data_IF_561917974365
#
_entry.id   IF_561917974365
#
_cell.length_a   1.000
_cell.length_b   1.000
_cell.length_c   1.000
_cell.angle_alpha   90.00
_cell.angle_beta   90.00
_cell.angle_gamma   90.00
#
_symmetry.space_group_name_H-M   'P 1'
#
loop_
_entity.id
_entity.type
_entity.pdbx_description
1 polymer ?
#
# COMPACT_ATOMS: atom_id res chain seq x y z
N UNK A 1 26.29 -12.84 -89.06
CA UNK A 1 26.09 -11.67 -88.43
C UNK A 1 25.09 -11.40 -87.60
N UNK A 2 25.47 -11.48 -86.18
CA UNK A 2 24.78 -11.53 -84.73
C UNK A 2 24.63 -10.11 -84.03
N UNK A 3 23.61 -9.43 -83.63
CA UNK A 3 23.70 -8.24 -82.90
C UNK A 3 23.06 -8.80 -81.59
N UNK A 4 23.98 -7.87 -81.13
CA UNK A 4 23.89 -7.74 -79.64
C UNK A 4 22.34 -7.15 -78.96
N UNK A 5 21.84 -7.81 -78.16
CA UNK A 5 20.59 -6.98 -77.73
C UNK A 5 20.64 -6.40 -75.93
N UNK A 6 20.85 -5.40 -76.35
CA UNK A 6 21.08 -4.22 -74.89
C UNK A 6 19.90 -4.46 -73.81
N UNK A 7 20.09 -5.37 -73.10
CA UNK A 7 18.93 -4.96 -72.07
C UNK A 7 19.32 -3.53 -70.61
N UNK A 8 18.12 -2.49 -70.82
CA UNK A 8 18.09 -1.47 -70.23
C UNK A 8 17.97 -2.21 -68.67
N UNK A 9 18.28 -2.16 -67.56
CA UNK A 9 18.26 -2.20 -66.42
C UNK A 9 17.45 -1.11 -65.74
N UNK A 10 16.06 -0.81 -65.96
CA UNK A 10 15.76 0.44 -64.73
C UNK A 10 15.60 0.45 -63.41
N UNK A 11 16.76 0.38 -62.87
CA UNK A 11 16.46 0.99 -61.68
C UNK A 11 15.48 2.29 -60.98
N UNK A 12 14.34 1.09 -60.10
CA UNK A 12 13.20 1.99 -59.37
C UNK A 12 14.57 2.32 -58.43
N UNK A 13 14.28 3.96 -58.21
CA UNK A 13 14.47 4.38 -57.12
C UNK A 13 13.39 4.81 -56.07
N UNK A 14 13.11 3.85 -55.21
CA UNK A 14 12.37 4.00 -54.04
C UNK A 14 12.59 5.22 -53.10
N UNK A 15 12.27 6.10 -53.54
CA UNK A 15 12.11 7.21 -52.24
C UNK A 15 11.76 6.94 -51.20
N UNK A 16 12.32 6.64 -50.16
CA UNK A 16 11.24 6.76 -48.49
C UNK A 16 11.33 7.89 -48.10
N UNK A 17 9.94 8.21 -48.58
CA UNK A 17 9.61 9.84 -47.68
C UNK A 17 9.86 9.59 -46.56
N UNK A 18 11.04 10.29 -45.62
CA UNK A 18 11.26 10.21 -44.93
C UNK A 18 10.25 11.38 -44.69
N UNK A 19 9.23 11.11 -43.28
CA UNK A 19 7.90 11.80 -42.85
C UNK A 19 9.16 13.16 -42.09
N UNK A 20 9.25 13.87 -42.59
CA UNK A 20 9.90 14.86 -41.59
C UNK A 20 8.85 15.13 -40.48
N UNK A 21 9.13 15.26 -39.57
CA UNK A 21 8.38 15.72 -38.55
C UNK A 21 8.51 17.12 -38.80
N UNK A 22 7.63 17.68 -38.79
CA UNK A 22 6.97 19.27 -38.02
C UNK A 22 7.52 19.71 -36.68
N UNK A 23 8.66 20.54 -36.94
CA UNK A 23 9.30 20.92 -36.38
C UNK A 23 7.95 21.83 -35.04
N UNK A 24 7.51 21.43 -33.56
CA UNK A 24 6.65 21.96 -32.89
C UNK A 24 7.09 23.45 -32.90
N UNK A 25 6.01 24.24 -33.44
CA UNK A 25 6.05 25.58 -33.02
C UNK A 25 5.50 26.39 -31.36
N UNK A 26 6.29 27.64 -31.23
CA UNK A 26 5.84 28.05 -30.10
C UNK A 26 4.45 28.25 -29.42
N UNK A 27 3.88 28.91 -30.77
CA UNK A 27 2.40 28.79 -30.77
C UNK A 27 1.44 27.26 -30.29
N UNK A 28 2.25 26.45 -31.10
CA UNK A 28 1.39 24.59 -30.74
C UNK A 28 2.66 24.34 -29.35
N UNK A 29 3.23 24.78 -29.17
CA UNK A 29 4.02 24.34 -27.53
C UNK A 29 3.11 25.06 -26.14
N UNK A 30 2.56 26.35 -26.68
CA UNK A 30 1.63 26.87 -25.49
C UNK A 30 0.28 26.74 -25.68
N UNK A 31 0.39 25.79 -26.57
CA UNK A 31 -1.55 25.37 -27.06
C UNK A 31 -2.19 24.38 -25.77
N UNK A 32 -3.04 24.49 -25.76
CA UNK A 32 -3.55 23.51 -24.77
C UNK A 32 -3.10 22.45 -25.22
N UNK A 33 -2.59 21.14 -23.81
CA UNK A 33 -2.03 19.89 -24.19
C UNK A 33 -2.32 19.00 -24.95
N UNK A 34 -3.90 18.56 -25.03
CA UNK A 34 -4.58 17.82 -25.81
C UNK A 34 -4.78 18.04 -27.78
N UNK A 35 -3.51 18.90 -28.40
CA UNK A 35 -2.45 18.40 -29.24
C UNK A 35 -1.54 17.06 -29.54
N UNK A 36 -0.84 16.68 -28.34
CA UNK A 36 -0.26 15.66 -27.85
C UNK A 36 -1.08 14.45 -27.97
N UNK A 37 -2.39 14.47 -27.80
CA UNK A 37 -3.10 13.69 -27.41
C UNK A 37 -3.81 13.63 -26.04
N UNK A 38 -4.79 12.46 -25.92
CA UNK A 38 -5.66 11.99 -24.56
C UNK A 38 -5.19 10.85 -24.26
N UNK A 39 -4.32 10.99 -23.43
CA UNK A 39 -3.65 8.87 -22.21
C UNK A 39 -5.11 8.86 -21.88
N UNK A 40 -4.32 7.07 -22.25
CA UNK A 40 -5.22 6.41 -20.95
C UNK A 40 -5.08 7.16 -19.80
N UNK A 41 -5.49 7.82 -18.38
CA UNK A 41 -5.22 7.56 -17.01
C UNK A 41 -5.24 7.13 -16.43
N UNK A 42 -6.24 5.91 -16.53
CA UNK A 42 -6.23 4.42 -15.60
C UNK A 42 -7.33 3.26 -16.41
N UNK A 43 -6.61 2.16 -15.83
CA UNK A 43 -7.26 0.88 -16.50
C UNK A 43 -7.61 -0.40 -15.59
N UNK A 44 -8.13 -0.72 -15.44
CA UNK A 44 -8.67 -2.27 -14.48
C UNK A 44 -9.52 -3.13 -15.29
N UNK A 45 -9.40 -4.31 -14.57
CA UNK A 45 -10.03 -5.70 -15.59
C UNK A 45 -11.79 -5.88 -14.59
N UNK A 46 -12.49 -5.73 -15.68
CA UNK A 46 -14.40 -6.06 -14.80
C UNK A 46 -13.51 -7.66 -13.89
N UNK A 47 -14.52 -7.51 -12.92
CA UNK A 47 -13.93 -8.71 -12.18
C UNK A 47 -14.14 -10.39 -12.42
N UNK A 48 -14.79 -10.56 -13.21
CA UNK A 48 -14.86 -11.54 -14.39
C UNK A 48 -13.58 -12.18 -15.60
N UNK A 49 -12.74 -10.92 -15.64
CA UNK A 49 -12.14 -10.27 -16.45
C UNK A 49 -12.43 -10.76 -18.04
N UNK A 50 -13.58 -10.67 -18.39
CA UNK A 50 -13.56 -10.41 -19.50
C UNK A 50 -14.08 -8.69 -20.39
N UNK A 51 -13.36 -8.27 -19.93
CA UNK A 51 -13.83 -6.77 -20.36
C UNK A 51 -12.39 -6.00 -19.44
N UNK A 52 -12.04 -5.06 -20.20
CA UNK A 52 -10.70 -3.47 -19.63
C UNK A 52 -11.82 -2.78 -19.56
N UNK A 53 -11.83 -2.12 -18.35
CA UNK A 53 -12.25 -0.59 -18.12
C UNK A 53 -11.15 0.41 -18.51
N UNK A 54 -11.34 1.78 -18.74
CA UNK A 54 -10.65 2.48 -19.15
C UNK A 54 -10.93 3.82 -18.62
N UNK A 55 -10.28 5.37 -17.87
CA UNK A 55 -10.80 6.17 -18.09
C UNK A 55 -9.65 7.30 -19.21
N UNK A 56 -10.20 8.17 -19.74
CA UNK A 56 -9.97 8.98 -20.68
C UNK A 56 -10.68 10.22 -21.21
N UNK A 57 -9.46 11.07 -20.54
CA UNK A 57 -10.26 12.66 -20.57
C UNK A 57 -10.30 12.93 -22.09
N UNK A 58 -11.60 13.28 -22.02
CA UNK A 58 -12.32 14.06 -23.53
C UNK A 58 -11.59 15.26 -24.25
N UNK A 59 -10.91 15.12 -25.41
CA UNK A 59 -10.85 16.16 -26.05
C UNK A 59 -11.48 17.60 -25.87
N UNK A 60 -10.50 18.50 -26.11
CA UNK A 60 -11.14 20.00 -25.89
C UNK A 60 -11.76 20.26 -24.43
N UNK A 61 -11.95 18.74 -23.54
CA UNK A 61 -12.73 18.96 -22.45
C UNK A 61 -12.21 18.68 -20.70
N UNK A 62 -12.34 19.15 -19.93
CA UNK A 62 -11.73 18.51 -18.45
C UNK A 62 -12.27 17.19 -18.23
N UNK A 63 -13.68 16.72 -18.94
CA UNK A 63 -14.18 15.96 -18.53
C UNK A 63 -13.11 14.36 -18.61
N UNK A 64 -13.63 13.27 -18.16
CA UNK A 64 -13.06 12.06 -18.24
C UNK A 64 -14.01 11.39 -18.65
N UNK A 65 -14.14 10.23 -19.75
CA UNK A 65 -15.13 9.08 -19.90
C UNK A 65 -14.63 7.83 -19.65
N UNK A 66 -15.57 7.35 -18.98
CA UNK A 66 -14.94 5.96 -19.48
C UNK A 66 -15.25 4.84 -20.52
N UNK A 67 -14.52 3.75 -20.35
CA UNK A 67 -14.79 3.26 -21.68
C UNK A 67 -14.86 1.82 -21.42
N UNK A 68 -15.28 0.96 -22.42
CA UNK A 68 -15.38 -0.58 -22.03
C UNK A 68 -14.69 -1.01 -23.36
N UNK A 69 -13.44 -2.17 -23.00
CA UNK A 69 -12.66 -2.86 -24.33
C UNK A 69 -13.50 -4.23 -23.56
N UNK A 70 -13.85 -5.37 -24.86
CA UNK A 70 -13.59 -6.82 -24.73
C UNK A 70 -12.07 -7.56 -24.60
N UNK A 71 -11.78 -7.97 -23.29
CA UNK A 71 -10.64 -8.77 -23.28
C UNK A 71 -9.68 -9.47 -24.19
N UNK A 72 -10.22 -9.75 -25.06
CA UNK A 72 -9.69 -10.55 -26.63
C UNK A 72 -9.22 -9.01 -27.43
N UNK A 73 -9.81 -7.93 -26.60
CA UNK A 73 -9.17 -6.62 -27.95
C UNK A 73 -10.80 -6.32 -28.40
N UNK A 74 -10.48 -5.15 -29.99
CA UNK A 74 -11.82 -5.07 -30.43
C UNK A 74 -11.80 -3.29 -30.32
N UNK A 75 -13.16 -2.64 -30.56
CA UNK A 75 -13.83 -1.60 -30.49
C UNK A 75 -14.10 -1.33 -29.08
N UNK A 76 -13.57 0.09 -28.45
CA UNK A 76 -13.75 0.81 -27.28
C UNK A 76 -14.87 1.13 -27.65
N UNK A 77 -15.73 0.81 -26.46
CA UNK A 77 -17.38 1.71 -26.40
C UNK A 77 -17.13 2.63 -25.03
N UNK A 78 -17.94 3.70 -25.56
CA UNK A 78 -17.85 4.76 -24.24
C UNK A 78 -18.97 4.03 -23.50
N UNK A 79 -18.96 4.03 -21.93
CA UNK A 79 -19.84 3.81 -21.37
C UNK A 79 -20.57 4.98 -20.62
N UNK A 80 -22.14 4.78 -20.48
CA UNK A 80 -22.68 5.76 -20.47
C UNK A 80 -23.10 6.16 -19.21
N UNK A 81 -23.32 7.49 -18.58
CA UNK A 81 -23.42 8.16 -17.30
C UNK A 81 -24.23 6.95 -16.13
N UNK A 82 -26.10 6.49 -16.72
CA UNK A 82 -26.71 5.89 -16.66
C UNK A 82 -25.90 3.72 -16.35
N UNK A 83 -25.04 3.30 -17.08
CA UNK A 83 -24.65 2.30 -16.95
C UNK A 83 -23.64 2.27 -15.67
N UNK A 84 -23.00 3.39 -15.64
CA UNK A 84 -21.89 3.56 -14.47
C UNK A 84 -21.83 2.76 -13.24
N UNK A 85 -23.14 3.34 -12.46
CA UNK A 85 -23.51 2.37 -11.47
C UNK A 85 -23.58 0.90 -11.40
N UNK A 86 -23.18 0.01 -12.26
CA UNK A 86 -22.90 -1.32 -12.77
C UNK A 86 -21.73 -1.62 -13.04
N UNK A 87 -21.04 -0.70 -13.03
CA UNK A 87 -19.63 -0.87 -13.36
C UNK A 87 -18.64 -1.60 -11.99
N UNK A 88 -17.61 -2.38 -12.13
CA UNK A 88 -16.56 -2.98 -11.18
C UNK A 88 -15.89 -1.86 -11.19
N UNK A 89 -14.97 -1.48 -10.32
CA UNK A 89 -14.12 -0.83 -9.76
C UNK A 89 -12.38 -0.92 -9.53
N UNK A 90 -11.39 -0.46 -9.95
CA UNK A 90 -9.85 -0.91 -9.49
C UNK A 90 -9.91 -1.70 -7.99
N UNK A 91 -9.18 -2.11 -8.21
CA UNK A 91 -8.57 -2.37 -6.28
C UNK A 91 -9.03 -4.11 -5.94
N UNK A 92 -9.48 -4.50 -6.91
CA UNK A 92 -10.94 -5.31 -6.46
C UNK A 92 -9.50 -6.28 -5.24
N UNK A 93 -10.44 -7.09 -4.30
CA UNK A 93 -9.94 -8.30 -3.39
C UNK A 93 -10.84 -9.22 -3.77
N UNK A 94 -10.21 -10.88 -3.79
CA UNK A 94 -10.77 -11.94 -4.46
C UNK A 94 -11.05 -13.00 -3.23
N UNK A 95 -12.13 -13.36 -3.20
CA UNK A 95 -12.47 -14.41 -2.24
C UNK A 95 -11.48 -15.73 -2.65
N UNK A 96 -10.93 -17.09 -1.89
CA UNK A 96 -9.97 -17.70 -2.06
C UNK A 96 -10.03 -18.30 -3.34
N UNK A 97 -11.90 -18.82 -3.48
CA UNK A 97 -12.21 -19.58 -4.70
C UNK A 97 -12.43 -18.47 -6.15
N UNK A 98 -12.23 -17.35 -5.68
CA UNK A 98 -12.07 -16.18 -7.37
C UNK A 98 -13.57 -16.44 -7.68
N UNK A 99 -15.05 -16.65 -6.80
CA UNK A 99 -16.28 -16.84 -7.07
C UNK A 99 -17.23 -14.85 -7.04
N UNK A 100 -15.67 -14.67 -6.11
CA UNK A 100 -16.32 -13.25 -5.57
C UNK A 100 -15.66 -11.98 -5.33
N UNK A 101 -15.84 -11.15 -5.69
CA UNK A 101 -14.62 -9.47 -5.80
C UNK A 101 -15.62 -8.71 -4.94
N UNK A 102 -14.75 -8.10 -4.07
CA UNK A 102 -14.82 -6.66 -3.45
C UNK A 102 -13.81 -5.33 -3.65
N UNK A 103 -14.83 -4.79 -4.05
CA UNK A 103 -13.92 -3.24 -4.33
C UNK A 103 -14.85 -1.95 -3.30
N UNK A 104 -13.89 -0.45 -3.50
CA UNK A 104 -14.62 0.54 -3.34
C UNK A 104 -14.92 1.57 -4.42
N UNK A 105 -16.38 1.74 -4.16
CA UNK A 105 -16.20 2.49 -5.29
C UNK A 105 -17.19 4.09 -4.55
N UNK A 106 -17.11 5.31 -4.75
CA UNK A 106 -17.41 6.43 -4.22
C UNK A 106 -17.23 6.38 -2.63
N UNK A 107 -16.36 5.82 -2.18
CA UNK A 107 -16.08 5.61 -0.79
C UNK A 107 -16.72 4.39 -0.11
N UNK A 108 -17.90 3.57 -0.66
CA UNK A 108 -18.91 2.37 -0.46
C UNK A 108 -18.17 1.40 -0.76
N UNK A 109 -18.47 0.22 0.00
CA UNK A 109 -17.81 -1.32 -0.16
C UNK A 109 -19.15 -2.08 -1.25
N UNK A 110 -18.72 -2.53 -2.49
CA UNK A 110 -19.47 -3.50 -3.49
C UNK A 110 -19.14 -4.82 -3.08
N UNK A 111 -20.09 -5.81 -3.50
CA UNK A 111 -19.55 -6.98 -3.88
C UNK A 111 -20.42 -7.52 -5.13
N UNK A 112 -19.15 -8.38 -6.42
CA UNK A 112 -19.47 -8.61 -7.56
C UNK A 112 -19.44 -10.44 -7.18
N UNK A 113 -20.29 -10.93 -7.51
CA UNK A 113 -20.61 -11.93 -8.00
C UNK A 113 -20.14 -12.70 -9.25
N UNK A 114 -18.88 -13.84 -9.22
CA UNK A 114 -18.73 -13.64 -10.73
C UNK A 114 -19.54 -14.87 -11.49
N UNK A 115 -20.29 -15.69 -10.54
CA UNK A 115 -20.90 -16.86 -11.10
C UNK A 115 -22.38 -16.60 -11.78
N UNK A 116 -22.79 -15.52 -11.57
CA UNK A 116 -24.21 -14.59 -11.88
C UNK A 116 -24.25 -13.04 -12.13
N UNK A 117 -23.04 -12.68 -12.18
CA UNK A 117 -22.72 -11.12 -11.91
C UNK A 117 -23.59 -10.41 -11.13
N UNK A 118 -24.13 -10.77 -10.40
CA UNK A 118 -24.92 -9.92 -9.27
C UNK A 118 -23.91 -9.26 -8.47
N UNK A 119 -24.40 -7.69 -8.48
CA UNK A 119 -23.94 -6.33 -7.75
C UNK A 119 -24.71 -6.43 -6.30
N UNK A 120 -23.96 -6.14 -5.53
CA UNK A 120 -24.31 -6.26 -4.16
C UNK A 120 -23.76 -4.84 -3.15
N UNK A 121 -24.27 -3.72 -2.93
CA UNK A 121 -23.62 -2.50 -2.19
C UNK A 121 -23.83 -2.94 -0.73
N UNK A 122 -22.78 -2.88 -0.10
CA UNK A 122 -22.30 -3.54 1.20
C UNK A 122 -22.73 -2.33 2.59
N UNK A 123 -22.19 -1.48 1.65
CA UNK A 123 -22.31 -0.08 2.59
C UNK A 123 -22.85 0.97 2.34
N UNK A 124 -23.79 1.80 2.75
CA UNK A 124 -24.02 3.21 2.17
C UNK A 124 -24.05 4.05 3.47
N UNK A 125 -22.80 4.96 3.37
CA UNK A 125 -22.57 5.83 4.43
C UNK A 125 -21.79 7.75 3.58
N UNK A 126 -21.67 8.45 4.39
CA UNK A 126 -21.18 9.60 4.09
C UNK A 126 -19.89 9.75 4.15
N UNK A 127 -18.93 8.74 5.14
CA UNK A 127 -17.66 8.08 5.76
C UNK A 127 -17.51 7.19 4.39
N UNK A 128 -16.04 7.64 4.04
CA UNK A 128 -15.64 6.67 2.89
C UNK A 128 -15.20 5.03 3.94
N UNK A 129 -15.13 3.95 3.03
CA UNK A 129 -14.39 2.79 3.60
C UNK A 129 -13.06 2.44 2.50
N UNK A 130 -12.90 1.75 3.48
CA UNK A 130 -11.47 1.21 2.97
C UNK A 130 -10.69 -0.02 3.24
N UNK A 131 -9.70 -0.49 2.42
CA UNK A 131 -9.45 -2.11 2.70
C UNK A 131 -10.30 -2.99 2.85
N UNK A 132 -11.45 -3.21 1.46
CA UNK A 132 -12.15 -3.94 1.55
C UNK A 132 -11.21 -5.52 1.49
N UNK A 133 -11.48 -6.43 2.02
CA UNK A 133 -11.16 -8.04 2.00
C UNK A 133 -11.92 -8.76 2.61
N UNK A 134 -12.02 -10.14 1.63
CA UNK A 134 -12.56 -11.14 2.43
C UNK A 134 -11.92 -12.10 3.47
N UNK A 135 -12.59 -12.41 4.98
CA UNK A 135 -12.25 -13.16 5.74
C UNK A 135 -11.42 -14.48 5.37
N UNK A 136 -10.91 -15.06 5.64
CA UNK A 136 -9.87 -15.87 5.24
C UNK A 136 -11.10 -17.29 5.13
N UNK A 137 -12.14 -17.49 5.85
CA UNK A 137 -13.28 -18.42 5.10
C UNK A 137 -14.33 -18.02 4.49
N UNK A 138 -13.72 -16.86 3.72
CA UNK A 138 -14.40 -16.29 2.93
C UNK A 138 -16.31 -16.22 3.74
N UNK A 139 -16.57 -15.89 4.63
CA UNK A 139 -17.90 -15.63 5.17
C UNK A 139 -17.97 -14.41 5.17
N UNK A 140 -17.28 -13.81 5.29
CA UNK A 140 -17.10 -12.43 5.45
C UNK A 140 -16.52 -11.09 5.08
N UNK A 141 -16.86 -10.06 4.97
CA UNK A 141 -16.37 -9.02 4.14
C UNK A 141 -15.21 -8.12 5.14
N UNK A 142 -14.68 -7.74 4.99
CA UNK A 142 -13.72 -7.37 6.25
C UNK A 142 -13.54 -5.46 5.62
N UNK A 143 -13.70 -4.52 6.10
CA UNK A 143 -13.47 -3.34 6.01
C UNK A 143 -12.94 -2.16 6.34
N UNK A 144 -12.17 -1.44 6.65
CA UNK A 144 -12.02 -0.05 7.73
C UNK A 144 -12.86 0.64 7.38
N UNK A 145 -12.95 1.82 8.59
CA UNK A 145 -14.16 3.32 8.11
C UNK A 145 -13.14 4.03 9.43
N UNK A 146 -12.16 5.03 8.86
CA UNK A 146 -11.87 5.43 9.75
C UNK A 146 -10.61 4.76 10.27
N UNK A 147 -10.09 4.71 11.40
CA UNK A 147 -9.50 3.83 12.33
C UNK A 147 -9.79 2.39 12.90
N UNK A 148 -11.32 2.16 12.77
CA UNK A 148 -12.08 1.03 13.12
C UNK A 148 -12.06 -0.18 11.81
N UNK A 149 -12.32 -1.15 12.33
CA UNK A 149 -12.25 -2.13 11.10
C UNK A 149 -13.96 -3.22 11.28
N UNK A 150 -14.77 -3.40 10.54
CA UNK A 150 -15.35 -3.82 10.59
C UNK A 150 -15.73 -5.46 9.48
N UNK A 151 -16.59 -6.06 10.04
CA UNK A 151 -17.28 -7.14 9.34
C UNK A 151 -18.22 -7.36 8.77
N UNK A 152 -19.00 -7.15 7.16
CA UNK A 152 -20.49 -7.61 6.94
C UNK A 152 -20.02 -9.04 6.66
N UNK A 153 -21.23 -9.72 7.16
CA UNK A 153 -22.16 -11.23 7.35
C UNK A 153 -22.96 -10.95 5.96
N UNK A 154 -22.58 -12.33 5.50
CA UNK A 154 -24.46 -12.39 4.34
C UNK A 154 -25.75 -12.26 5.09
N UNK A 155 -25.89 -12.59 6.20
CA UNK A 155 -27.38 -11.95 6.78
C UNK A 155 -27.50 -10.39 6.88
N UNK A 156 -26.53 -9.69 6.16
CA UNK A 156 -26.79 -8.14 6.20
C UNK A 156 -26.20 -7.30 7.60
N UNK A 157 -25.48 -8.11 8.73
CA UNK A 157 -25.03 -7.38 9.94
C UNK A 157 -23.36 -6.88 9.45
N UNK A 158 -23.66 -5.65 10.34
CA UNK A 158 -22.32 -4.96 10.23
C UNK A 158 -22.01 -4.46 11.54
N UNK A 159 -20.75 -5.82 12.02
CA UNK A 159 -20.32 -5.63 12.83
C UNK A 159 -19.08 -5.00 13.24
N UNK A 160 -18.61 -4.34 14.76
CA UNK A 160 -17.00 -3.77 14.42
C UNK A 160 -16.41 -5.31 15.61
N UNK A 161 -15.30 -5.43 14.52
CA UNK A 161 -14.22 -6.12 14.75
C UNK A 161 -13.26 -5.78 15.49
N UNK A 162 -12.49 -4.44 15.40
CA UNK A 162 -11.56 -3.97 15.94
C UNK A 162 -11.78 -2.64 15.90
N UNK A 163 -11.72 -1.83 17.31
CA UNK A 163 -11.80 -0.36 17.09
C UNK A 163 -10.80 0.10 17.56
N UNK A 164 -9.75 1.07 16.89
CA UNK A 164 -8.60 1.48 17.43
C UNK A 164 -8.66 3.03 17.86
N UNK A 165 -8.62 3.25 19.04
CA UNK A 165 -8.32 4.55 19.73
C UNK A 165 -6.72 5.14 20.27
N UNK A 166 -6.72 6.50 19.76
CA UNK A 166 -5.48 7.39 19.83
C UNK A 166 -5.46 7.98 21.28
N UNK A 167 -6.03 7.46 22.49
CA UNK A 167 -6.48 7.85 23.97
C UNK A 167 -6.03 7.00 24.85
N UNK A 168 -5.54 7.69 26.08
CA UNK A 168 -5.38 6.86 27.38
C UNK A 168 -6.96 6.00 27.82
N UNK A 169 -6.54 4.60 28.00
CA UNK A 169 -7.50 3.50 28.56
C UNK A 169 -7.82 4.35 29.36
N UNK A 170 -9.82 5.18 29.56
CA UNK A 170 -10.27 5.27 30.92
C UNK A 170 -10.75 4.41 31.46
N UNK A 171 -9.85 3.30 31.91
CA UNK A 171 -10.34 1.95 32.75
C UNK A 171 -8.91 1.62 33.33
N UNK A 172 -7.54 2.55 32.83
CA UNK A 172 -6.24 2.22 33.22
C UNK A 172 -6.20 3.62 34.07
N UNK A 173 -6.19 3.11 35.13
CA UNK A 173 -5.51 4.69 36.15
C UNK A 173 -4.10 4.51 36.21
N UNK A 174 -3.85 5.91 36.41
CA UNK A 174 -2.45 5.98 36.64
C UNK A 174 -1.73 5.47 38.04
N UNK A 175 -0.54 4.54 38.27
CA UNK A 175 -0.31 3.81 39.18
C UNK A 175 -0.47 4.82 40.39
N UNK A 176 -0.80 4.12 41.47
CA UNK A 176 -1.12 5.08 42.94
C UNK A 176 0.61 4.85 43.03
N UNK A 177 0.94 6.29 43.72
CA UNK A 177 1.67 6.43 44.60
C UNK A 177 1.95 5.96 45.61
N UNK A 178 3.04 5.28 46.18
CA UNK A 178 3.31 4.78 47.15
C UNK A 178 2.70 5.31 48.70
N UNK A 179 2.81 6.60 48.65
CA UNK A 179 2.34 7.08 49.48
C UNK A 179 1.03 7.03 49.43
N UNK A 180 0.18 7.41 48.23
CA UNK A 180 -0.84 7.46 48.33
C UNK A 180 -1.91 5.73 48.27
N UNK A 181 -1.16 5.15 47.95
CA UNK A 181 -1.73 3.61 48.40
C UNK A 181 -1.23 2.98 50.07
N UNK A 182 -0.78 3.62 50.61
CA UNK A 182 -0.49 3.77 52.09
C UNK A 182 -1.63 4.49 52.99
N UNK A 183 -1.84 5.48 52.58
CA UNK A 183 -3.05 6.29 53.27
C UNK A 183 -3.90 5.92 52.39
N UNK A 184 -4.71 4.93 51.94
CA UNK A 184 -6.19 4.18 51.52
C UNK A 184 -5.63 3.52 51.85
N UNK A 185 -4.58 2.37 52.67
CA UNK A 185 -5.16 1.33 53.31
C UNK A 185 -5.45 1.89 55.25
N UNK A 186 -4.83 2.88 55.23
CA UNK A 186 -5.63 3.50 56.40
C UNK A 186 -6.46 3.39 56.19
N UNK A 187 -7.45 3.63 55.31
CA UNK A 187 -9.38 4.25 55.17
C UNK A 187 -9.90 2.60 55.05
N UNK A 188 -9.71 1.59 55.38
CA UNK A 188 -10.51 0.32 55.74
C UNK A 188 -11.88 0.42 54.51
N UNK A 189 -12.75 1.66 54.18
CA UNK A 189 -14.01 1.79 54.19
C UNK A 189 -13.35 2.03 52.76
N UNK A 190 -12.68 2.53 52.09
CA UNK A 190 -11.90 3.39 50.96
C UNK A 190 -11.45 1.92 50.08
N UNK A 191 -10.52 1.51 50.74
CA UNK A 191 -9.79 -0.10 50.16
C UNK A 191 -10.62 -1.02 50.06
N UNK A 192 -12.02 -1.12 50.45
CA UNK A 192 -12.79 -1.89 50.22
C UNK A 192 -13.70 -1.93 49.27
N UNK A 193 -14.01 -0.22 49.06
CA UNK A 193 -14.64 0.20 47.99
C UNK A 193 -13.96 0.36 46.55
N UNK A 194 -12.79 0.09 46.84
CA UNK A 194 -11.60 0.00 45.86
C UNK A 194 -11.56 -1.53 45.13
N UNK A 195 -11.23 -2.45 46.03
CA UNK A 195 -11.57 -3.81 46.08
C UNK A 195 -12.87 -3.87 45.34
N UNK A 196 -14.11 -3.88 45.66
CA UNK A 196 -15.21 -3.95 45.12
C UNK A 196 -15.93 -3.33 43.61
N UNK A 197 -15.32 -2.16 43.50
CA UNK A 197 -14.97 -1.49 41.88
C UNK A 197 -14.27 -2.57 41.18
N UNK A 198 -13.00 -2.71 41.64
CA UNK A 198 -12.02 -3.28 40.83
C UNK A 198 -12.69 -5.55 40.45
N UNK A 199 -13.53 -5.59 41.18
CA UNK A 199 -14.14 -6.55 40.66
C UNK A 199 -15.26 -6.88 40.55
N UNK A 200 -16.22 -5.58 40.14
CA UNK A 200 -17.35 -5.16 39.85
C UNK A 200 -16.41 -4.80 38.09
N UNK A 201 -15.85 -4.07 37.87
CA UNK A 201 -14.77 -4.08 36.53
C UNK A 201 -14.46 -4.91 35.45
N UNK A 202 -13.88 -5.77 36.69
CA UNK A 202 -12.87 -7.01 36.12
C UNK A 202 -14.56 -8.26 35.63
N UNK A 203 -15.18 -8.51 36.45
CA UNK A 203 -16.70 -9.54 35.49
C UNK A 203 -17.27 -8.93 34.52
N UNK A 204 -17.62 -7.02 34.81
CA UNK A 204 -18.12 -6.82 33.75
C UNK A 204 -17.28 -6.61 32.25
N UNK A 205 -15.70 -7.00 32.10
CA UNK A 205 -15.37 -7.03 31.00
C UNK A 205 -15.25 -8.10 31.05
N UNK A 206 -15.22 -9.50 31.93
CA UNK A 206 -15.40 -10.84 31.35
C UNK A 206 -16.18 -11.38 30.76
N UNK A 207 -17.23 -10.64 31.45
CA UNK A 207 -18.73 -10.35 30.62
C UNK A 207 -18.90 -10.27 29.08
N UNK A 208 -18.35 -8.78 28.83
CA UNK A 208 -17.90 -8.35 27.74
C UNK A 208 -17.64 -9.10 26.84
N UNK A 209 -16.11 -9.53 26.86
CA UNK A 209 -15.69 -10.18 25.81
C UNK A 209 -16.14 -11.85 25.72
N UNK A 210 -16.69 -12.68 26.74
CA UNK A 210 -17.42 -14.14 26.61
C UNK A 210 -18.65 -13.57 25.77
N UNK A 211 -19.01 -12.70 25.75
CA UNK A 211 -20.54 -12.08 24.80
C UNK A 211 -20.40 -12.15 23.43
N UNK A 212 -20.30 -12.58 22.30
CA UNK A 212 -20.39 -12.88 21.06
C UNK A 212 -21.19 -11.84 20.33
N UNK A 213 -22.62 -11.63 21.04
CA UNK A 213 -23.67 -10.70 20.23
C UNK A 213 -23.04 -8.83 21.08
N UNK A 214 -22.24 -9.29 21.77
CA UNK A 214 -21.78 -7.59 22.09
C UNK A 214 -20.47 -7.21 21.18
N UNK A 215 -20.55 -5.62 21.14
CA UNK A 215 -19.27 -4.76 20.40
C UNK A 215 -18.51 -5.45 21.34
N UNK A 216 -16.69 -5.72 21.07
CA UNK A 216 -15.70 -5.90 21.72
C UNK A 216 -15.52 -4.29 22.33
N UNK A 217 -14.61 -4.07 23.48
CA UNK A 217 -14.01 -2.71 23.83
C UNK A 217 -13.21 -2.43 23.03
N UNK A 218 -12.75 -1.11 23.21
CA UNK A 218 -11.76 -0.61 22.03
C UNK A 218 -10.41 -0.67 22.38
N UNK A 219 -9.64 -0.65 21.78
CA UNK A 219 -8.07 -1.05 21.96
C UNK A 219 -7.97 0.30 22.09
N UNK A 220 -6.49 0.76 23.38
CA UNK A 220 -5.81 2.12 23.59
C UNK A 220 -4.57 1.82 23.03
N UNK A 221 -3.92 3.44 22.51
CA UNK A 221 -2.69 2.88 22.01
C UNK A 221 -2.10 4.20 23.01
N UNK A 222 -2.80 4.92 23.29
CA UNK A 222 -2.27 6.14 24.09
C UNK A 222 -2.61 7.42 23.69
N UNK A 223 -2.26 8.44 24.69
CA UNK A 223 -3.09 9.82 24.17
C UNK A 223 -1.73 10.37 23.45
N UNK A 224 -0.82 10.12 23.14
CA UNK A 224 0.67 10.50 22.64
C UNK A 224 1.16 10.41 21.46
N UNK A 225 0.16 9.54 20.86
CA UNK A 225 0.19 9.09 19.17
C UNK A 225 -0.56 9.42 18.32
N UNK A 226 -0.44 9.63 16.80
CA UNK A 226 -1.54 9.59 15.96
C UNK A 226 -1.90 8.12 15.49
N UNK A 227 -2.30 7.48 15.15
CA UNK A 227 -2.32 6.49 14.36
C UNK A 227 -2.11 6.49 12.79
N UNK A 228 -1.60 6.16 11.84
CA UNK A 228 -1.45 6.80 10.74
C UNK A 228 -1.82 5.76 9.69
N UNK A 229 -2.23 4.07 10.39
CA UNK A 229 -2.93 3.29 9.48
C UNK A 229 -2.70 1.94 9.97
N UNK A 230 -3.57 0.77 9.66
CA UNK A 230 -3.55 -0.03 10.24
C UNK A 230 -4.22 -1.22 8.99
N UNK A 231 -3.74 -2.30 9.46
CA UNK A 231 -4.42 -3.75 8.81
C UNK A 231 -4.83 -4.83 9.44
N UNK A 232 -5.76 -5.70 9.22
CA UNK A 232 -6.36 -6.70 9.84
C UNK A 232 -6.22 -7.67 8.74
N UNK A 233 -5.58 -8.87 9.43
CA UNK A 233 -5.50 -10.42 9.30
C UNK A 233 -6.74 -11.14 8.42
N UNK A 234 -6.87 -11.22 7.15
CA UNK A 234 -7.91 -11.69 6.84
C UNK A 234 -9.04 -12.91 7.59
N UNK A 235 -7.68 -13.68 8.61
CA UNK A 235 -8.79 -14.79 9.78
C UNK A 235 -8.92 -13.92 11.22
N UNK A 236 -8.94 -11.88 11.10
CA UNK A 236 -9.20 -11.60 12.03
C UNK A 236 -9.36 -11.88 13.39
N UNK A 237 -7.64 -12.71 13.51
CA UNK A 237 -6.94 -12.80 14.75
C UNK A 237 -5.95 -11.67 15.49
N UNK A 238 -5.24 -10.76 14.36
CA UNK A 238 -4.35 -10.22 14.17
C UNK A 238 -4.56 -8.65 13.61
N UNK A 239 -4.26 -7.19 14.37
CA UNK A 239 -4.20 -6.19 13.70
C UNK A 239 -2.87 -5.90 13.54
N UNK A 240 -2.38 -5.11 12.97
CA UNK A 240 -1.01 -4.56 12.98
C UNK A 240 -1.24 -3.27 12.53
N UNK A 241 -0.62 -1.71 13.64
CA UNK A 241 -0.96 -0.81 13.55
C UNK A 241 0.24 0.66 13.51
N UNK A 242 0.03 1.19 13.01
CA UNK A 242 1.49 1.97 12.98
C UNK A 242 1.08 3.42 13.45
N UNK A 243 1.72 4.08 14.41
CA UNK A 243 1.58 5.63 15.10
C UNK A 243 2.60 6.05 15.08
N UNK A 244 2.54 7.19 14.88
CA UNK A 244 3.63 8.79 14.92
C UNK A 244 3.44 9.15 16.55
N UNK A 245 4.26 10.02 16.93
CA UNK A 245 4.52 10.94 18.15
C UNK A 245 3.40 12.14 18.18
N UNK A 246 2.01 12.29 18.45
CA UNK A 246 1.49 13.27 18.31
C UNK A 246 2.51 14.39 19.05
N UNK A 247 2.47 15.36 17.68
CA UNK A 247 2.65 16.66 18.14
C UNK A 247 4.28 17.07 17.73
N UNK A 248 4.81 16.00 17.32
CA UNK A 248 5.92 15.82 16.69
C UNK A 248 6.35 17.03 15.72
N UNK A 249 7.16 17.49 15.38
CA UNK A 249 7.89 18.20 14.35
C UNK A 249 7.91 17.60 12.98
N UNK A 250 6.91 18.57 12.04
CA UNK A 250 6.73 18.01 10.70
C UNK A 250 7.47 18.98 10.17
N UNK A 251 8.35 19.38 10.66
CA UNK A 251 8.98 20.50 9.60
C UNK A 251 8.18 21.87 9.11
N UNK A 252 9.33 22.53 8.73
CA UNK A 252 8.44 24.03 8.15
C UNK A 252 8.43 23.96 6.82
N UNK A 253 6.91 23.90 6.07
CA UNK A 253 6.63 23.98 4.81
C UNK A 253 6.82 24.77 4.58
N UNK A 254 7.63 25.28 2.91
CA UNK A 254 7.67 26.20 1.99
C UNK A 254 6.09 27.09 1.96
N UNK A 255 6.10 27.72 1.59
CA UNK A 255 4.76 28.40 0.81
C UNK A 255 5.55 29.25 -0.76
N UNK A 256 4.61 29.03 -1.98
CA UNK A 256 4.55 28.98 -3.36
C UNK A 256 4.13 30.47 -3.53
N UNK A 257 3.66 31.83 -4.09
CA UNK A 257 2.91 32.17 -4.55
C UNK A 257 2.63 31.69 -5.81
N UNK A 258 1.44 31.86 -6.48
CA UNK A 258 0.30 31.58 -7.18
C UNK A 258 0.34 33.11 -7.82
N UNK A 259 0.53 33.47 -8.81
CA UNK A 259 0.51 34.92 -9.65
C UNK A 259 -0.52 34.72 -11.06
N UNK A 260 -1.28 33.96 -11.15
CA UNK A 260 -2.43 33.85 -12.04
C UNK A 260 -3.27 33.01 -11.36
N UNK A 261 -4.73 33.62 -10.66
CA UNK A 261 -5.86 32.70 -9.95
C UNK A 261 -6.39 33.19 -10.55
N UNK A 262 -7.86 32.47 -10.27
CA UNK A 262 -9.06 32.54 -10.99
C UNK A 262 -9.75 33.87 -9.78
N UNK A 263 -9.32 34.48 -8.81
CA UNK A 263 -9.42 35.27 -8.09
C UNK A 263 -8.80 36.88 -8.59
N UNK A 264 -7.86 36.76 -9.52
CA UNK A 264 -6.71 37.81 -9.92
C UNK A 264 -6.19 38.42 -8.83
N UNK A 265 -6.01 37.90 -7.33
CA UNK A 265 -5.07 38.09 -6.63
C UNK A 265 -3.69 37.32 -6.23
N UNK A 266 -2.98 37.81 -5.76
CA UNK A 266 -1.71 36.45 -5.20
C UNK A 266 -2.97 35.84 -4.52
N UNK A 267 -2.20 34.27 -4.45
CA UNK A 267 -2.54 33.31 -3.41
C UNK A 267 -1.00 32.66 -3.50
N UNK A 268 -1.37 31.61 -1.85
CA UNK A 268 -0.70 30.98 -1.51
C UNK A 268 -0.74 29.81 -1.26
N UNK A 269 0.52 28.82 -2.37
CA UNK A 269 0.37 27.52 -1.95
C UNK A 269 1.04 26.56 -0.92
N UNK A 270 1.01 26.18 -0.07
CA UNK A 270 2.05 25.19 0.78
C UNK A 270 2.15 23.88 0.34
N UNK A 271 4.21 24.38 0.16
CA UNK A 271 4.24 23.49 -1.04
C UNK A 271 5.38 22.50 -0.11
N UNK A 272 6.35 21.83 -0.61
CA UNK A 272 7.37 20.60 0.72
C UNK A 272 7.92 21.68 1.45
N UNK A 273 8.23 20.63 2.11
CA UNK A 273 9.16 21.57 3.58
C UNK A 273 10.36 21.36 2.70
N UNK A 274 10.91 22.82 3.62
CA UNK A 274 12.27 23.60 3.41
C UNK A 274 13.39 22.50 3.59
N UNK A 275 14.51 22.27 2.61
CA UNK A 275 15.73 21.44 2.61
C UNK A 275 16.16 21.72 4.03
N UNK A 276 16.64 20.22 4.72
CA UNK A 276 17.16 20.03 5.86
C UNK A 276 16.09 20.78 7.25
N UNK A 277 14.65 21.00 6.67
CA UNK A 277 13.62 21.68 7.99
C UNK A 277 12.83 20.27 7.87
N UNK A 278 12.64 19.18 7.29
CA UNK A 278 11.75 18.31 7.34
C UNK A 278 12.62 16.44 7.76
N UNK A 279 12.27 16.53 8.89
CA UNK A 279 12.70 15.15 9.63
C UNK A 279 11.89 14.06 9.02
N UNK A 280 11.43 13.31 8.56
CA UNK A 280 10.41 12.20 8.50
C UNK A 280 10.35 11.58 9.57
N UNK A 281 9.06 11.49 10.37
CA UNK A 281 8.34 11.44 11.58
C UNK A 281 8.97 9.73 11.71
N UNK A 282 9.80 9.41 12.63
CA UNK A 282 9.95 7.65 13.43
C UNK A 282 8.70 7.20 13.61
N UNK A 283 8.09 6.29 12.98
CA UNK A 283 6.90 5.33 13.39
C UNK A 283 7.28 4.09 13.98
N UNK A 284 6.29 3.86 15.41
CA UNK A 284 5.99 2.69 15.87
C UNK A 284 5.49 2.03 15.31
N UNK A 285 5.29 0.46 15.36
CA UNK A 285 4.56 -0.61 14.76
C UNK A 285 3.66 -1.38 15.83
N UNK A 286 2.69 -1.96 16.00
CA UNK A 286 2.51 -2.25 16.89
C UNK A 286 1.24 -3.78 16.49
N UNK A 287 1.84 -4.67 17.27
CA UNK A 287 0.77 -5.80 17.20
C UNK A 287 -0.61 -5.71 18.15
N UNK A 288 -1.96 -6.01 17.43
CA UNK A 288 -2.68 -6.15 18.39
C UNK A 288 -3.07 -7.82 17.91
N UNK A 289 -3.37 -8.82 19.17
CA UNK A 289 -4.45 -9.86 19.39
C UNK A 289 -5.75 -9.49 19.31
N UNK A 290 -6.54 -9.21 18.15
CA UNK A 290 -7.68 -9.07 18.75
C UNK A 290 -8.98 -9.65 19.47
N UNK A 291 -8.79 -11.24 19.56
CA UNK A 291 -9.67 -11.64 21.03
C UNK A 291 -9.31 -10.99 22.08
N UNK A 292 -8.01 -10.71 22.71
CA UNK A 292 -7.45 -10.83 23.77
C UNK A 292 -7.74 -9.17 24.49
N UNK A 293 -7.43 -8.33 22.90
CA UNK A 293 -6.85 -6.75 22.72
C UNK A 293 -5.50 -6.70 23.29
N UNK A 294 -4.86 -7.80 23.19
CA UNK A 294 -3.60 -7.29 23.86
C UNK A 294 -2.64 -6.20 22.50
N UNK A 295 -1.62 -5.44 23.38
CA UNK A 295 -1.13 -4.43 22.20
C UNK A 295 0.35 -4.58 22.77
N UNK A 296 1.26 -5.11 21.22
CA UNK A 296 2.69 -5.24 21.91
C UNK A 296 3.60 -4.20 21.17
N UNK A 297 4.76 -3.45 21.02
CA UNK A 297 5.15 -3.03 20.50
C UNK A 297 6.15 -4.19 19.51
N UNK A 298 6.24 -3.77 18.10
CA UNK A 298 7.11 -4.12 17.50
C UNK A 298 8.88 -4.31 18.01
N UNK A 299 9.20 -5.21 17.99
CA UNK A 299 10.98 -5.34 18.21
C UNK A 299 11.55 -5.63 16.77
N UNK A 300 12.68 -4.32 16.65
CA UNK A 300 13.14 -4.26 15.39
C UNK A 300 14.46 -4.61 15.50
N UNK A 301 15.43 -5.55 17.11
CA UNK A 301 16.46 -5.23 17.30
C UNK A 301 16.89 -6.58 16.54
N UNK A 302 16.73 -7.34 15.78
CA UNK A 302 16.95 -8.36 15.09
C UNK A 302 17.43 -8.00 13.89
N UNK A 303 16.94 -6.89 13.56
CA UNK A 303 17.33 -6.24 12.05
C UNK A 303 19.09 -6.08 11.51
N UNK A 304 19.25 -6.79 10.75
CA UNK A 304 20.55 -6.27 10.21
C UNK A 304 21.30 -4.57 10.23
N UNK A 305 22.11 -4.53 10.77
CA UNK A 305 22.36 -3.64 10.69
C UNK A 305 21.60 -1.89 11.42
N UNK A 306 20.20 -2.28 12.08
CA UNK A 306 19.64 -1.29 12.32
C UNK A 306 20.43 -0.54 13.67
N UNK A 307 21.34 -0.84 14.38
CA UNK A 307 22.50 0.10 15.42
C UNK A 307 23.35 0.58 14.14
N UNK A 308 23.81 0.11 13.05
CA UNK A 308 24.51 0.50 12.57
C UNK A 308 24.55 1.84 12.31
N UNK A 309 25.33 3.46 12.25
CA UNK A 309 25.39 4.34 11.96
C UNK A 309 26.27 4.64 10.31
N UNK A 310 24.90 4.20 9.54
CA UNK A 310 25.92 5.08 7.81
C UNK A 310 26.52 6.30 7.51
N UNK A 311 26.32 7.39 8.64
CA UNK A 311 26.51 8.21 8.20
C UNK A 311 27.78 9.00 9.59
N UNK A 312 28.63 7.83 10.00
CA UNK A 312 29.26 7.59 11.74
C UNK A 312 30.42 9.07 11.02
N UNK A 313 30.77 8.78 9.87
CA UNK A 313 32.37 9.71 9.32
C UNK A 313 31.54 11.10 8.93
N UNK A 314 30.44 11.76 8.39
CA UNK A 314 29.28 12.66 8.18
C UNK A 314 29.66 13.38 9.78
N UNK A 315 28.93 12.62 10.58
CA UNK A 315 28.83 12.99 11.85
C UNK A 315 30.12 13.63 12.57
N UNK A 316 31.16 12.79 12.84
CA UNK A 316 32.40 13.06 13.17
C UNK A 316 33.01 14.08 12.19
N UNK A 317 32.77 14.77 11.09
CA UNK A 317 33.63 15.77 10.46
C UNK A 317 32.68 16.93 10.75
N UNK A 318 31.17 16.74 10.76
CA UNK A 318 30.40 17.45 11.56
C UNK A 318 30.68 17.95 12.78
N UNK A 319 31.05 17.09 14.12
CA UNK A 319 31.23 17.43 15.09
C UNK A 319 30.34 17.06 15.60
N UNK A 320 28.86 16.39 15.16
CA UNK A 320 27.92 15.89 15.24
C UNK A 320 27.87 14.39 16.37
N UNK A 321 27.00 14.45 17.28
CA UNK A 321 26.71 13.32 18.62
C UNK A 321 26.88 11.81 17.53
N UNK A 322 27.59 10.61 18.20
CA UNK A 322 26.77 9.78 17.25
C UNK A 322 25.78 9.05 17.31
N UNK A 323 25.32 8.39 16.56
CA UNK A 323 24.12 8.06 16.78
C UNK A 323 23.86 6.52 17.91
N UNK A 324 22.91 6.94 18.67
CA UNK A 324 22.57 6.16 20.02
C UNK A 324 21.82 5.21 19.60
N UNK A 325 22.17 3.77 19.83
CA UNK A 325 20.91 2.58 19.80
C UNK A 325 20.32 2.54 18.32
N UNK A 326 19.30 2.37 18.18
CA UNK A 326 18.47 1.73 16.96
C UNK A 326 18.15 2.75 16.27
N UNK A 327 18.60 2.88 14.93
CA UNK A 327 18.14 3.81 13.43
C UNK A 327 16.37 3.89 13.97
N UNK A 328 16.12 4.81 13.45
CA UNK A 328 14.42 5.64 13.38
C UNK A 328 14.22 4.96 12.23
N UNK A 329 12.91 4.38 12.46
CA UNK A 329 12.21 3.24 10.99
C UNK A 329 11.01 4.14 10.58
N UNK A 330 10.47 3.59 9.20
CA UNK A 330 9.35 4.16 9.49
C UNK A 330 9.01 2.94 8.10
N UNK A 331 7.56 2.67 8.03
CA UNK A 331 6.88 1.94 6.75
C UNK A 331 6.89 3.10 5.29
N UNK A 332 6.94 2.16 4.52
CA UNK A 332 7.33 2.93 3.40
C UNK A 332 5.78 3.48 2.57
N UNK A 333 5.40 4.74 2.81
CA UNK A 333 3.78 5.34 2.76
C UNK A 333 4.04 4.60 1.18
N UNK A 334 2.18 4.07 1.30
CA UNK A 334 1.50 3.44 -0.05
C UNK A 334 1.13 4.47 -0.79
N UNK A 335 1.64 6.58 -0.47
CA UNK A 335 1.54 7.33 -1.68
C UNK A 335 2.45 7.53 -2.43
N UNK A 336 3.65 6.46 -2.89
CA UNK A 336 4.91 6.52 -3.26
C UNK A 336 4.86 5.70 -4.79
N UNK A 337 3.72 6.40 -5.18
CA UNK A 337 3.44 6.12 -6.60
C UNK A 337 3.35 4.78 -7.25
N UNK A 338 4.26 3.82 -6.27
CA UNK A 338 4.47 2.74 -6.66
C UNK A 338 3.59 1.58 -6.71
N UNK A 339 1.95 1.80 -6.52
CA UNK A 339 1.11 0.55 -6.01
C UNK A 339 0.72 -0.18 -5.46
N UNK A 340 2.00 -0.16 -4.98
CA UNK A 340 2.35 -1.87 -3.81
C UNK A 340 1.76 -1.20 -2.44
N UNK A 341 1.37 -1.64 -1.91
CA UNK A 341 1.28 -2.07 -0.19
C UNK A 341 2.22 -2.18 0.43
N UNK A 342 2.35 -1.41 1.80
CA UNK A 342 3.80 -2.03 2.38
C UNK A 342 3.53 -3.36 3.40
N UNK A 343 2.31 -3.12 3.02
CA UNK A 343 2.31 -4.64 4.53
C UNK A 343 1.22 -5.22 3.71
N UNK A 344 1.69 -6.99 3.48
CA UNK A 344 0.29 -7.97 2.73
C UNK A 344 0.74 -9.11 3.67
N UNK A 345 -0.54 -9.56 4.10
CA UNK A 345 -0.88 -10.71 4.49
C UNK A 345 -0.75 -11.95 3.76
N UNK A 346 -0.68 -13.34 4.19
CA UNK A 346 -0.75 -14.25 3.57
C UNK A 346 -2.40 -14.87 3.36
N UNK A 347 -3.23 -15.54 2.33
CA UNK A 347 -4.12 -15.57 1.91
C UNK A 347 -5.18 -15.86 3.57
N UNK A 348 -4.45 -16.95 3.99
CA UNK A 348 -4.84 -17.54 5.58
C UNK A 348 -4.66 -16.67 6.50
N UNK A 349 -4.20 -15.73 6.82
CA UNK A 349 -3.98 -14.59 7.41
C UNK A 349 -3.00 -15.16 8.77
N UNK A 350 -2.32 -16.26 8.60
CA UNK A 350 -1.49 -16.81 9.35
C UNK A 350 0.37 -15.93 9.39
N UNK A 351 0.45 -15.42 8.02
CA UNK A 351 1.78 -14.69 8.06
C UNK A 351 1.99 -13.23 7.46
N UNK A 352 2.38 -11.94 7.98
CA UNK A 352 2.24 -10.80 7.76
C UNK A 352 3.79 -10.40 7.07
N UNK A 353 3.99 -9.50 5.99
CA UNK A 353 4.84 -9.38 5.37
C UNK A 353 5.32 -7.81 5.71
N UNK A 354 6.58 -6.85 5.58
CA UNK A 354 6.73 -5.84 6.11
C UNK A 354 7.76 -5.11 5.45
N UNK A 355 7.28 -3.77 4.89
CA UNK A 355 8.72 -3.10 4.07
C UNK A 355 8.41 -2.09 5.33
N UNK A 356 10.06 -1.53 5.48
CA UNK A 356 10.55 -0.75 6.47
C UNK A 356 11.48 0.40 5.92
N UNK A 357 11.90 1.13 6.12
CA UNK A 357 12.96 2.06 5.99
C UNK A 357 13.60 2.84 7.11
N UNK A 358 14.52 2.97 7.08
CA UNK A 358 15.53 3.96 7.71
C UNK A 358 14.96 5.20 7.44
N UNK A 359 15.29 6.38 8.61
CA UNK A 359 15.09 7.28 8.24
C UNK A 359 15.74 8.41 7.37
N UNK A 360 17.39 7.77 7.75
CA UNK A 360 18.22 8.22 6.45
C UNK A 360 18.39 7.87 4.98
N UNK A 361 17.40 6.55 5.14
CA UNK A 361 17.31 6.13 3.46
C UNK A 361 18.36 5.42 2.80
N UNK A 362 19.16 4.89 3.48
CA UNK A 362 20.41 4.25 3.79
C UNK A 362 20.23 2.38 3.45
N UNK A 363 18.58 2.17 4.74
CA UNK A 363 18.50 0.48 3.92
C UNK A 363 16.81 0.32 4.07
N UNK A 364 16.72 -0.47 3.75
CA UNK A 364 15.05 -0.84 3.61
C UNK A 364 15.29 -2.42 4.18
N UNK A 365 14.30 -2.47 4.96
CA UNK A 365 14.73 -4.42 5.11
C UNK A 365 12.87 -4.04 4.65
N UNK A 366 12.67 -5.78 4.11
CA UNK A 366 11.39 -6.65 4.16
C UNK A 366 11.42 -7.59 5.49
N UNK A 367 10.50 -7.79 5.95
CA UNK A 367 10.44 -8.70 7.14
C UNK A 367 9.29 -8.94 7.11
N UNK A 368 9.35 -10.36 7.70
CA UNK A 368 7.85 -11.20 8.20
C UNK A 368 7.84 -11.13 9.69
N UNK A 369 6.67 -11.06 9.85
CA UNK A 369 6.24 -10.70 11.52
C UNK A 369 5.98 -12.01 12.60
N UNK A 370 6.91 -11.76 13.56
CA UNK A 370 7.00 -13.56 14.74
C UNK A 370 5.77 -12.60 15.42
N UNK A 371 4.48 -13.49 15.46
CA UNK A 371 3.63 -13.04 16.46
C UNK A 371 3.53 -13.42 17.84
N UNK A 372 4.31 -14.46 17.81
CA UNK A 372 4.79 -15.13 19.21
C UNK A 372 5.56 -14.04 19.84
N UNK A 373 6.84 -13.82 19.42
CA UNK A 373 7.65 -12.58 20.16
C UNK A 373 7.65 -11.36 19.78
N UNK A 374 6.42 -10.47 18.68
CA UNK A 374 6.50 -9.57 19.05
C UNK A 374 7.48 -8.96 17.92
N UNK A 375 8.16 -9.33 17.48
CA UNK A 375 9.67 -9.41 16.54
C UNK A 375 9.32 -9.49 14.82
N UNK A 376 10.41 -8.29 13.97
CA UNK A 376 10.02 -8.50 12.65
C UNK A 376 11.58 -9.04 12.44
N UNK A 377 11.62 -10.58 11.49
CA UNK A 377 12.46 -11.23 11.23
C UNK A 377 12.86 -10.86 10.10
N UNK A 378 14.23 -10.14 9.19
CA UNK A 378 14.43 -9.98 8.24
C UNK A 378 14.72 -10.68 7.35
N UNK A 379 13.95 -10.87 5.70
CA UNK A 379 13.78 -11.63 4.93
C UNK A 379 14.78 -11.17 4.12
N UNK A 380 14.81 -9.26 3.77
CA UNK A 380 15.72 -8.93 2.52
C UNK A 380 16.04 -7.83 3.37
N UNK A 381 17.32 -7.42 3.05
CA UNK A 381 18.07 -6.11 3.16
C UNK A 381 18.14 -5.56 2.14
N UNK A 382 17.95 -4.43 1.80
CA UNK A 382 18.97 -3.48 0.73
C UNK A 382 19.93 -2.41 1.31
N UNK A 383 20.83 -2.07 0.95
CA UNK A 383 21.72 -0.92 1.27
C UNK A 383 22.67 -0.67 0.66
N UNK A 384 22.25 1.13 0.61
CA UNK A 384 23.11 1.67 -0.33
C UNK A 384 23.98 2.77 0.48
N UNK A 385 25.17 3.34 0.31
CA UNK A 385 25.64 4.25 0.69
C UNK A 385 25.38 5.59 0.35
N UNK A 386 24.62 5.97 -0.74
CA UNK A 386 24.09 7.10 -1.25
C UNK A 386 22.67 7.23 -0.67
N UNK A 387 21.75 7.01 -1.27
CA UNK A 387 20.57 6.56 -1.08
C UNK A 387 19.47 5.43 -1.54
N UNK A 388 18.57 4.81 -1.35
CA UNK A 388 17.49 3.73 -1.73
C UNK A 388 16.92 4.38 -2.65
N UNK A 389 16.40 3.96 -4.19
CA UNK A 389 15.35 4.45 -4.79
C UNK A 389 14.03 3.44 -4.39
N UNK A 390 13.11 4.85 -4.91
CA UNK A 390 11.64 4.06 -3.98
C UNK A 390 10.64 3.29 -4.61
N UNK A 391 11.18 3.53 -6.29
CA UNK A 391 10.53 3.18 -7.03
C UNK A 391 10.04 1.52 -7.01
N UNK A 392 10.77 0.52 -6.61
CA UNK A 392 11.33 -0.88 -6.91
C UNK A 392 10.70 -1.50 -5.69
N UNK A 393 9.66 -1.02 -4.81
CA UNK A 393 8.81 -1.58 -3.31
C UNK A 393 8.03 -2.71 -3.70
N UNK A 394 7.73 -3.18 -4.55
CA UNK A 394 6.73 -4.34 -4.86
C UNK A 394 6.90 -5.84 -4.43
N UNK A 395 6.24 -6.15 -3.34
CA UNK A 395 6.69 -7.92 -2.64
C UNK A 395 5.17 -7.90 -2.35
N UNK A 396 5.04 -9.38 -1.98
CA UNK A 396 3.87 -9.86 -1.42
C UNK A 396 3.96 -11.44 -1.62
N UNK A 397 2.86 -12.35 -1.54
CA UNK A 397 2.97 -13.87 -0.66
C UNK A 397 2.77 -14.61 -2.47
N UNK A 398 3.06 -15.31 -2.88
CA UNK A 398 2.38 -16.55 -3.48
C UNK A 398 1.41 -17.69 -3.02
N UNK A 399 1.11 -18.38 -3.66
CA UNK A 399 0.45 -19.29 -3.17
C UNK A 399 1.21 -20.63 -2.47
N UNK A 400 1.03 -21.25 -1.49
CA UNK A 400 2.68 -21.64 -0.44
C UNK A 400 3.81 -21.31 0.49
N UNK A 401 2.77 -19.78 0.77
CA UNK A 401 3.63 -19.19 1.52
C UNK A 401 4.83 -18.79 1.26
N UNK A 402 4.70 -19.01 -0.19
CA UNK A 402 6.29 -18.08 -0.99
C UNK A 402 6.45 -17.17 -1.40
N UNK A 403 7.18 -16.07 -1.06
CA UNK A 403 7.73 -14.72 -1.03
C UNK A 403 7.88 -14.06 -1.97
N UNK A 404 7.77 -13.15 -2.78
CA UNK A 404 8.29 -12.39 -4.22
C UNK A 404 8.77 -11.39 -3.37
N UNK A 405 9.65 -10.32 -4.00
CA UNK A 405 10.01 -8.58 -4.07
C UNK A 405 10.96 -7.90 -5.43
N UNK A 406 11.01 -7.07 -5.51
CA UNK A 406 11.79 -6.00 -5.95
C UNK A 406 12.89 -6.11 -5.48
N UNK A 407 14.16 -6.02 -6.06
CA UNK A 407 15.22 -5.39 -5.45
C UNK A 407 16.72 -5.28 -6.35
N UNK A 408 17.45 -3.83 -5.98
CA UNK A 408 18.16 -3.53 -6.79
C UNK A 408 19.50 -3.86 -6.35
N UNK A 409 19.52 -5.05 -5.26
CA UNK A 409 21.19 -5.56 -5.23
C UNK A 409 22.16 -5.91 -5.96
N UNK A 410 21.29 -6.24 -7.42
CA UNK A 410 22.64 -6.51 -8.61
C UNK A 410 22.51 -5.06 -9.61
N UNK A 411 22.23 -4.22 -8.79
CA UNK A 411 22.64 -2.78 -10.01
C UNK A 411 21.37 -2.14 -10.58
N UNK A 412 20.37 -3.50 -10.83
CA UNK A 412 19.21 -3.56 -11.53
C UNK A 412 18.21 -3.79 -10.51
N UNK A 413 16.82 -3.28 -10.92
CA UNK A 413 15.59 -3.96 -9.95
C UNK A 413 15.42 -5.50 -10.60
N UNK A 414 14.96 -6.03 -10.16
CA UNK A 414 15.04 -7.44 -10.69
C UNK A 414 13.99 -8.36 -9.56
N UNK A 415 13.33 -9.02 -10.29
CA UNK A 415 12.67 -9.65 -9.56
C UNK A 415 13.01 -11.20 -8.74
N UNK A 416 13.11 -11.34 -7.74
CA UNK A 416 13.20 -12.46 -6.65
C UNK A 416 11.93 -13.40 -5.98
N UNK A 417 12.01 -14.28 -5.54
CA UNK A 417 11.02 -15.56 -5.07
C UNK A 417 11.82 -16.41 -4.48
N UNK A 418 11.15 -16.73 -3.11
CA UNK A 418 12.09 -17.17 -1.89
C UNK A 418 10.62 -17.77 -1.20
N UNK A 419 11.36 -18.55 -0.27
CA UNK A 419 11.15 -18.98 0.75
C UNK A 419 11.06 -18.45 2.16
N UNK A 420 11.23 -17.00 2.04
CA UNK A 420 11.86 -16.19 2.98
C UNK A 420 13.36 -16.45 4.18
N UNK A 421 13.55 -17.27 3.39
CA UNK A 421 15.57 -17.90 3.77
C UNK A 421 16.34 -17.63 2.58
N UNK A 422 15.78 -18.07 1.79
CA UNK A 422 16.84 -18.18 0.49
C UNK A 422 15.71 -17.20 -0.66
N UNK A 423 16.33 -16.95 -1.52
CA UNK A 423 15.23 -15.93 -2.76
C UNK A 423 16.51 -15.84 -3.95
N UNK A 424 15.58 -16.89 -5.10
CA UNK A 424 16.16 -16.85 -6.26
C UNK A 424 15.87 -15.71 -6.93
N UNK A 425 16.63 -14.81 -7.97
CA UNK A 425 16.80 -14.05 -9.34
C UNK A 425 15.86 -14.69 -10.03
N UNK A 426 14.68 -14.19 -10.52
CA UNK A 426 13.64 -15.33 -12.02
C UNK A 426 14.41 -14.08 -12.88
N UNK A 427 14.68 -12.45 -12.90
CA UNK A 427 15.63 -11.75 -13.94
C UNK A 427 16.66 -11.66 -13.26
N UNK A 428 17.49 -11.00 -14.65
CA UNK A 428 18.98 -10.98 -14.42
C UNK A 428 18.97 -9.94 -15.82
N UNK A 429 20.00 -9.17 -15.39
CA UNK A 429 21.09 -8.58 -17.16
C UNK A 429 20.79 -6.66 -16.39
N UNK A 430 21.04 -6.14 -18.13
CA UNK A 430 21.35 -4.68 -17.85
C UNK A 430 19.74 -3.73 -18.28
N UNK A 431 18.58 -3.97 -16.83
CA UNK A 431 17.34 -3.36 -17.53
C UNK A 431 16.37 -3.79 -16.29
N UNK A 432 15.50 -2.97 -15.80
CA UNK A 432 14.89 -3.11 -15.01
C UNK A 432 13.62 -3.51 -14.73
N UNK A 433 12.86 -4.29 -13.88
CA UNK A 433 11.35 -4.93 -13.55
C UNK A 433 10.70 -3.94 -12.26
N UNK A 434 9.57 -3.74 -13.05
CA UNK A 434 8.58 -2.99 -11.99
C UNK A 434 7.02 -3.52 -12.08
N UNK A 435 6.23 -3.21 -11.25
CA UNK A 435 4.37 -3.16 -11.83
C UNK A 435 4.39 -4.34 -11.91
N UNK A 436 4.95 -5.22 -10.57
CA UNK A 436 4.78 -7.08 -10.70
C UNK A 436 3.49 -7.27 -10.22
N UNK A 437 2.78 -8.08 -11.61
CA UNK A 437 1.53 -8.72 -11.16
C UNK A 437 1.73 -9.96 -11.91
N UNK A 438 1.11 -11.13 -10.96
CA UNK A 438 1.16 -12.55 -10.41
C UNK A 438 -0.48 -12.88 -11.26
N UNK A 439 -0.28 -13.87 -11.77
CA UNK A 439 -1.45 -14.82 -12.12
C UNK A 439 -1.92 -15.74 -10.49
N UNK A 440 -3.47 -15.89 -10.74
CA UNK A 440 -3.89 -16.32 -9.49
C UNK A 440 -3.26 -17.24 -9.22
N UNK A 441 -2.66 -18.24 -10.21
CA UNK A 441 -2.13 -19.40 -9.47
C UNK A 441 -0.43 -19.22 -8.78
N UNK A 442 0.11 -17.95 -9.33
CA UNK A 442 1.51 -17.84 -8.51
C UNK A 442 2.39 -18.26 -9.57
N UNK A 443 2.04 -18.56 -11.04
CA UNK A 443 2.79 -19.99 -11.49
C UNK A 443 3.88 -18.95 -13.02
N UNK A 444 3.16 -17.35 -12.80
CA UNK A 444 3.02 -16.44 -14.20
C UNK A 444 3.34 -15.15 -13.69
N UNK A 445 4.27 -14.17 -13.93
CA UNK A 445 4.50 -13.02 -13.44
C UNK A 445 4.30 -12.56 -14.90
N UNK A 446 3.56 -11.18 -15.14
CA UNK A 446 3.61 -9.85 -15.74
C UNK A 446 4.19 -8.68 -15.03
N UNK A 447 5.37 -8.11 -16.11
CA UNK A 447 5.42 -6.61 -15.67
C UNK A 447 6.13 -6.31 -16.20
N UNK A 448 6.19 -4.64 -15.97
CA UNK A 448 7.11 -3.77 -16.91
C UNK A 448 8.58 -3.83 -16.95
N UNK A 449 9.75 -3.97 -18.12
CA UNK A 449 10.92 -4.30 -18.49
C UNK A 449 10.93 -2.76 -19.45
N UNK A 450 12.42 -2.48 -19.08
CA UNK A 450 12.92 -2.07 -20.51
C UNK A 450 14.05 -2.55 -20.84
N UNK A 451 14.18 -4.16 -21.42
CA UNK A 451 14.94 -5.26 -21.96
C UNK A 451 15.80 -4.22 -22.80
N UNK A 452 15.24 -3.78 -24.03
CA UNK A 452 15.37 -3.28 -25.72
C UNK A 452 16.06 -2.21 -25.62
N UNK A 453 15.37 -1.09 -24.91
CA UNK A 453 16.45 -0.10 -24.75
C UNK A 453 15.63 0.64 -23.24
N UNK A 454 16.45 1.59 -22.76
CA UNK A 454 16.46 2.11 -20.90
C UNK A 454 15.16 2.84 -21.42
N UNK A 455 14.89 3.64 -22.06
CA UNK A 455 13.57 4.68 -22.54
C UNK A 455 12.29 3.67 -22.95
N UNK A 456 12.22 2.48 -22.96
CA UNK A 456 11.10 2.10 -23.88
C UNK A 456 10.74 0.69 -22.65
N UNK A 457 9.73 1.24 -21.82
CA UNK A 457 9.00 -0.16 -21.16
C UNK A 457 7.95 -0.80 -22.11
N UNK A 458 8.12 -2.30 -21.37
CA UNK A 458 7.36 -3.15 -22.39
C UNK A 458 7.13 -4.14 -21.27
N UNK A 459 5.91 -5.29 -22.06
CA UNK A 459 5.41 -5.43 -20.74
C UNK A 459 5.33 -6.75 -21.27
N UNK A 460 6.89 -7.59 -20.18
CA UNK A 460 7.58 -8.81 -19.62
C UNK A 460 6.63 -9.77 -19.07
N UNK A 461 6.86 -11.05 -19.54
CA UNK A 461 6.39 -12.12 -18.67
C UNK A 461 7.47 -13.36 -18.33
N UNK A 462 7.79 -13.73 -16.73
CA UNK A 462 8.46 -14.72 -16.94
C UNK A 462 7.63 -16.04 -15.55
N UNK A 463 7.82 -17.08 -16.17
CA UNK A 463 7.39 -18.71 -15.33
C UNK A 463 8.01 -18.21 -13.85
N UNK A 464 7.35 -18.58 -12.85
CA UNK A 464 7.68 -18.56 -11.25
C UNK A 464 9.04 -19.54 -11.21
N UNK A 465 9.44 -19.90 -11.85
CA UNK A 465 10.95 -21.07 -11.97
C UNK A 465 11.90 -20.43 -12.79
N UNK A 466 11.65 -18.87 -13.19
CA UNK A 466 12.43 -18.08 -13.83
C UNK A 466 12.66 -18.68 -15.24
N UNK A 467 11.76 -19.60 -16.34
CA UNK A 467 11.26 -19.90 -17.52
C UNK A 467 11.15 -18.89 -18.31
N UNK A 468 11.07 -18.61 -19.44
CA UNK A 468 10.34 -18.41 -20.90
C UNK A 468 10.15 -16.67 -20.38
N UNK A 469 11.45 -15.93 -20.04
CA UNK A 469 11.27 -14.54 -19.83
C UNK A 469 11.28 -13.96 -21.54
#
# INVERSE_FOLDING_TARGET
MSLPRFFGLSAALLSTASMAQTPISLDQAMAHPDWIGTPIESAWWSADSKSVFYRQKLTGSPVRATYTLGGQGGQATRIENSAWAQLDEAGQAFDAARTRAVFIRQGDVFMRSLGNGALTQITRSAENEDAPQFSADGGSVLFQRGNDWFAWRASGLIEPVLQLKAEADPDKKPPVSAASAHELRLIATLARQKDEREAMNKDRDSRRLADASSAKPATYLGKDVVISGSTLSPNGRYAFVITTEKGADEGQSGKMPKYVTESGFEEFETVRTRVGRNMPLAQKLWLVEVATQSVRELDFSALPGIATDPLAELRKVQKLEPLKGQRALRIINQGDNSGAGTMHWSADGTQLAVQIRAIDNKDRWLGKVDFANAKLISVHRLTDPAWINWNFNDFGFLPGNRFWYLSEQSGYSHLYVGDGKAAKALTSGAFEASSVQWNGAGTLAYFLCNRKWPGDYEVCRINADGSGL
#
